data_IF_923650953392
#
_entry.id   IF_923650953392
#
_cell.length_a   1.000
_cell.length_b   1.000
_cell.length_c   1.000
_cell.angle_alpha   90.00
_cell.angle_beta   90.00
_cell.angle_gamma   90.00
#
_symmetry.space_group_name_H-M   'P 1'
#
loop_
_entity.id
_entity.type
_entity.pdbx_description
1 polymer ?
#
# COMPACT_ATOMS: atom_id res chain seq x y z
N UNK A 1 -10.72 3.70 -7.10
CA UNK A 1 -9.93 2.62 -8.48
C UNK A 1 -8.76 2.55 -7.78
N UNK A 2 -8.11 0.96 -7.99
CA UNK A 2 -6.95 0.67 -7.28
C UNK A 2 -6.20 1.62 -7.90
N UNK A 3 -4.62 2.08 -7.19
CA UNK A 3 -3.34 2.68 -7.67
C UNK A 3 -2.84 1.80 -7.96
N UNK A 4 -2.07 1.32 -8.70
CA UNK A 4 -0.90 0.92 -9.56
C UNK A 4 0.57 1.30 -9.24
N UNK A 5 1.39 0.42 -8.76
CA UNK A 5 2.52 0.77 -8.15
C UNK A 5 3.02 2.12 -9.23
N UNK A 6 3.23 2.97 -9.02
CA UNK A 6 3.87 4.06 -10.34
C UNK A 6 5.61 3.79 -10.46
N UNK A 7 5.95 4.43 -11.77
CA UNK A 7 7.46 4.41 -11.70
C UNK A 7 7.99 5.49 -10.91
N UNK A 8 7.22 6.60 -10.58
CA UNK A 8 7.61 8.01 -9.38
C UNK A 8 7.26 8.18 -8.81
N UNK A 9 8.07 7.83 -7.25
CA UNK A 9 7.48 7.89 -5.47
C UNK A 9 7.74 9.30 -4.97
N UNK A 10 6.79 9.38 -4.04
CA UNK A 10 6.98 10.71 -3.57
C UNK A 10 8.26 10.39 -2.48
N UNK A 11 9.13 11.05 -2.21
CA UNK A 11 10.14 11.31 -1.01
C UNK A 11 9.47 11.39 0.24
N UNK A 12 9.89 10.03 0.96
CA UNK A 12 9.42 9.35 2.37
C UNK A 12 9.88 10.38 3.23
N UNK A 13 9.04 11.15 4.08
CA UNK A 13 9.63 12.08 5.20
C UNK A 13 9.94 10.89 6.84
N UNK A 14 11.21 12.46 7.55
CA UNK A 14 11.43 11.33 8.78
C UNK A 14 10.15 10.49 9.43
N UNK A 15 9.01 11.13 9.59
CA UNK A 15 8.29 10.42 10.41
C UNK A 15 7.35 9.22 9.37
N UNK A 16 7.65 9.51 8.18
CA UNK A 16 7.22 8.26 7.16
C UNK A 16 5.16 8.31 7.34
N UNK A 17 4.66 9.78 7.27
CA UNK A 17 3.51 9.88 7.73
C UNK A 17 2.70 9.07 8.52
N UNK A 18 3.47 8.56 9.23
CA UNK A 18 2.93 7.70 10.87
C UNK A 18 2.56 6.35 10.41
N UNK A 19 3.19 6.42 8.81
CA UNK A 19 2.84 5.08 8.49
C UNK A 19 3.11 3.81 8.82
N UNK A 20 2.17 2.83 9.10
CA UNK A 20 2.44 1.51 9.87
C UNK A 20 1.62 0.38 9.27
N UNK A 21 2.19 -0.94 9.61
CA UNK A 21 1.23 -1.80 9.41
C UNK A 21 0.70 -2.38 10.21
N UNK A 22 -1.43 -2.66 9.78
CA UNK A 22 -1.95 -2.84 11.05
C UNK A 22 -2.38 -4.41 10.80
N UNK A 23 -2.01 -4.99 9.71
CA UNK A 23 -2.70 -6.43 9.52
C UNK A 23 -2.40 -7.53 8.55
N UNK A 24 -1.97 -8.23 8.64
CA UNK A 24 -1.78 -9.31 7.49
C UNK A 24 -3.35 -9.77 7.08
N UNK A 25 -3.68 -9.64 5.58
CA UNK A 25 -4.90 -9.88 5.75
C UNK A 25 -4.88 -11.08 4.76
N UNK A 26 -3.81 -11.97 4.45
CA UNK A 26 -3.75 -12.91 4.24
C UNK A 26 -3.27 -13.11 2.62
N UNK A 27 -3.53 -14.52 2.18
CA UNK A 27 -3.01 -14.37 0.33
C UNK A 27 -4.74 -14.25 0.16
N UNK A 28 -4.54 -13.94 -1.46
CA UNK A 28 -5.69 -14.03 -1.97
C UNK A 28 -5.82 -14.49 -3.40
N UNK A 29 -6.15 -15.38 -4.19
CA UNK A 29 -5.96 -16.51 -5.00
C UNK A 29 -6.72 -15.48 -6.17
N UNK A 30 -5.61 -15.58 -7.05
CA UNK A 30 -6.57 -15.05 -8.24
C UNK A 30 -6.58 -16.48 -9.63
N UNK A 31 -7.77 -16.04 -9.96
CA UNK A 31 -7.96 -17.34 -11.01
C UNK A 31 -6.90 -17.13 -12.26
N UNK A 32 -5.85 -17.81 -12.26
CA UNK A 32 -5.05 -17.33 -13.86
C UNK A 32 -3.91 -16.93 -13.53
N UNK A 33 -3.85 -16.03 -12.49
CA UNK A 33 -2.81 -15.24 -11.75
C UNK A 33 -1.65 -15.24 -10.99
N UNK A 34 -0.82 -15.25 -10.34
CA UNK A 34 -0.47 -15.03 -9.14
C UNK A 34 -0.90 -14.96 -7.70
N UNK A 35 -0.40 -15.67 -7.18
CA UNK A 35 -0.98 -15.04 -5.34
C UNK A 35 -0.73 -13.70 -4.91
N UNK A 36 -2.36 -13.36 -4.68
CA UNK A 36 -2.02 -11.50 -4.19
C UNK A 36 -1.55 -11.64 -2.59
N UNK A 37 -0.80 -11.20 -1.94
CA UNK A 37 -0.28 -11.04 -0.81
C UNK A 37 -1.17 -9.82 0.05
N UNK A 38 -1.94 -9.96 0.97
CA UNK A 38 -2.33 -8.72 1.08
C UNK A 38 -2.50 -8.23 2.43
N UNK A 39 -2.06 -7.14 2.44
CA UNK A 39 -1.52 -6.49 3.72
C UNK A 39 -2.20 -4.97 3.91
N UNK A 40 -2.78 -4.48 5.20
CA UNK A 40 -3.35 -3.82 5.99
C UNK A 40 -2.31 -2.59 6.19
N UNK A 41 -2.93 -1.03 6.10
CA UNK A 41 -1.86 0.19 6.50
C UNK A 41 -2.80 0.83 6.80
N UNK A 42 -2.23 1.36 7.84
CA UNK A 42 -2.79 3.00 8.10
C UNK A 42 -1.66 4.24 8.11
N UNK A 43 -1.92 5.27 7.54
CA UNK A 43 -1.13 6.19 7.13
C UNK A 43 -1.99 7.43 7.22
N UNK A 44 -0.97 8.62 7.09
CA UNK A 44 -1.74 10.12 7.31
C UNK A 44 -1.33 10.59 5.81
N UNK A 45 -2.94 11.02 5.26
CA UNK A 45 -2.92 11.94 4.28
C UNK A 45 -3.96 12.24 3.70
N UNK A 46 -3.56 13.78 2.58
CA UNK A 46 -4.75 14.63 2.81
C UNK A 46 -6.31 13.86 1.90
N UNK A 47 -5.74 12.79 0.81
CA UNK A 47 -6.67 12.14 0.52
C UNK A 47 -6.41 10.94 0.13
N UNK A 48 -7.23 9.95 -0.07
CA UNK A 48 -7.48 8.56 -0.88
C UNK A 48 -6.42 8.50 -1.62
N UNK A 49 -6.45 8.98 -2.94
CA UNK A 49 -5.28 8.88 -3.84
C UNK A 49 -3.80 9.23 -3.59
N UNK A 50 -3.28 10.13 -2.31
CA UNK A 50 -2.46 10.39 -1.52
C UNK A 50 -2.10 8.89 -0.81
N UNK A 51 -2.58 8.74 -0.21
CA UNK A 51 -2.72 7.86 0.97
C UNK A 51 -2.02 6.46 0.23
N UNK A 52 -2.40 6.08 -1.07
CA UNK A 52 -2.13 5.09 -1.98
C UNK A 52 -0.83 5.68 -2.38
N UNK A 53 -0.45 6.59 -3.03
CA UNK A 53 0.79 6.56 -3.42
C UNK A 53 1.62 6.89 -2.30
N UNK A 54 1.67 7.45 -0.96
CA UNK A 54 2.55 7.05 0.54
C UNK A 54 2.47 5.89 0.58
N UNK A 55 1.35 4.90 0.39
CA UNK A 55 2.37 4.14 1.08
C UNK A 55 3.33 3.18 -0.03
N UNK A 56 3.02 3.23 -1.25
CA UNK A 56 4.22 2.95 -2.36
C UNK A 56 4.96 3.33 -1.64
N UNK A 57 5.55 4.69 -1.45
CA UNK A 57 7.06 5.09 -1.43
C UNK A 57 7.06 4.30 0.35
N UNK A 58 6.44 4.40 1.17
CA UNK A 58 7.08 3.82 2.33
C UNK A 58 6.98 2.28 2.51
N UNK A 59 6.80 1.22 1.45
CA UNK A 59 6.95 0.09 1.38
C UNK A 59 8.06 -0.25 0.61
N UNK A 60 8.21 0.82 -0.49
CA UNK A 60 9.33 0.55 -1.30
C UNK A 60 10.57 1.53 -0.48
N UNK A 61 10.60 2.12 0.39
CA UNK A 61 11.78 2.43 1.39
C UNK A 61 12.17 2.08 2.21
N UNK A 62 10.92 0.90 3.03
CA UNK A 62 11.51 0.12 4.28
C UNK A 62 11.26 -1.22 4.18
N UNK A 63 10.79 -1.69 2.97
CA UNK A 63 11.00 -3.27 2.97
C UNK A 63 11.14 -3.96 1.51
N UNK A 64 12.15 -2.76 0.78
CA UNK A 64 12.70 -3.45 -0.08
C UNK A 64 11.97 -4.90 -1.16
N UNK A 65 10.88 -4.48 -1.05
CA UNK A 65 9.81 -5.82 -1.52
C UNK A 65 9.65 -5.46 -3.15
N UNK A 66 9.60 -7.05 -4.09
CA UNK A 66 9.35 -6.32 -5.67
C UNK A 66 7.96 -5.47 -5.50
N UNK A 67 7.83 -4.78 -5.72
CA UNK A 67 6.01 -4.07 -5.78
C UNK A 67 5.77 -3.51 -7.42
N UNK A 68 6.54 -4.48 -8.20
CA UNK A 68 6.09 -4.48 -9.69
C UNK A 68 4.73 -5.62 -9.62
N UNK A 69 3.32 -4.35 -10.11
CA UNK A 69 2.45 -5.02 -10.02
C UNK A 69 1.69 -5.11 -8.96
N UNK A 70 1.99 -4.65 -7.81
CA UNK A 70 1.04 -4.48 -6.55
C UNK A 70 0.42 -3.40 -6.53
N UNK A 71 -1.21 -3.59 -6.12
CA UNK A 71 -1.96 -2.30 -6.14
C UNK A 71 -2.20 -2.15 -4.92
N UNK A 72 -2.68 -0.21 -4.89
CA UNK A 72 -3.02 0.02 -3.29
C UNK A 72 -4.51 0.29 -3.31
N UNK A 73 -5.27 0.03 -2.36
CA UNK A 73 -6.49 1.04 -2.48
C UNK A 73 -6.97 1.41 -0.69
N UNK A 74 -7.05 2.48 -1.38
CA UNK A 74 -7.15 3.50 0.00
C UNK A 74 -9.00 3.19 0.24
N UNK A 75 -9.28 2.16 1.83
CA UNK A 75 -10.98 1.91 1.80
C UNK A 75 -11.77 3.02 2.99
N UNK A 76 -10.95 3.66 3.94
CA UNK A 76 -11.75 4.59 4.66
C UNK A 76 -11.02 5.36 5.21
N UNK A 77 -11.48 6.91 5.79
CA UNK A 77 -10.75 7.62 6.58
C UNK A 77 -11.14 7.08 7.61
N UNK A 78 -9.98 6.32 8.70
CA UNK A 78 -10.53 6.10 9.68
C UNK A 78 -10.42 7.64 11.11
N UNK A 79 -9.59 8.14 11.00
CA UNK A 79 -9.40 9.44 11.78
C UNK A 79 -9.51 10.63 10.71
N UNK A 80 -9.50 11.86 11.14
CA UNK A 80 -8.99 12.99 10.40
C UNK A 80 -7.68 12.83 9.87
N UNK A 81 -7.29 12.90 8.39
CA UNK A 81 -6.11 13.07 8.02
C UNK A 81 -5.42 11.33 7.72
N UNK A 82 -6.23 10.51 8.24
CA UNK A 82 -5.52 9.31 8.62
C UNK A 82 -6.57 8.27 7.83
N UNK A 83 -5.99 7.35 7.06
CA UNK A 83 -6.25 6.40 5.98
C UNK A 83 -6.07 5.22 5.91
N UNK A 84 -6.79 4.11 6.04
CA UNK A 84 -6.54 2.52 6.11
C UNK A 84 -6.26 2.65 4.28
N UNK A 85 -5.50 1.73 4.16
CA UNK A 85 -5.08 1.23 2.70
C UNK A 85 -4.24 0.22 2.72
N UNK A 86 -5.45 -0.99 1.86
CA UNK A 86 -4.70 -2.04 1.21
C UNK A 86 -3.94 -2.36 0.40
N UNK A 87 -2.48 -3.10 0.64
CA UNK A 87 -1.76 -3.04 -0.27
C UNK A 87 -2.04 -4.65 -1.05
N UNK A 88 -2.29 -5.00 -2.01
CA UNK A 88 -1.94 -6.00 -2.70
C UNK A 88 -1.07 -6.22 -3.77
N UNK A 89 0.18 -7.04 -3.00
CA UNK A 89 1.37 -7.33 -3.71
C UNK A 89 1.54 -8.96 -4.66
N UNK A 90 1.92 -8.89 -5.95
CA UNK A 90 1.74 -9.96 -6.15
C UNK A 90 2.94 -11.34 -5.85
N UNK A 91 2.91 -12.26 -5.41
CA UNK A 91 4.14 -12.95 -4.48
C UNK A 91 4.51 -13.75 -6.40
N UNK A 92 6.20 -13.44 -5.47
CA UNK A 92 7.16 -14.10 -6.42
C UNK A 92 7.07 -16.08 -6.02
N UNK A 93 6.73 -16.42 -7.77
CA UNK A 93 6.58 -17.63 -7.93
C UNK A 93 7.91 -18.21 -8.67
#
# INVERSE_FOLDING_TARGET
MPTTYPTSLPTVPEDRWDARKTADRGIEPRDGERDLWVSEFILNADTAEQAEERLFAYVDNDYEDDLRGATATAEEETAPGTWTVILAVPGEH
#
